data_IF_229837799100
#
_entry.id   IF_229837799100
#
_cell.length_a   1.000
_cell.length_b   1.000
_cell.length_c   1.000
_cell.angle_alpha   90.00
_cell.angle_beta   90.00
_cell.angle_gamma   90.00
#
_symmetry.space_group_name_H-M   'P 1'
#
loop_
_entity.id
_entity.type
_entity.pdbx_description
1 polymer ?
#
# COMPACT_ATOMS: atom_id res chain seq x y z
N UNK A 1 0.18 -23.79 -0.66
CA UNK A 1 -0.62 -23.55 0.40
C UNK A 1 -1.94 -24.84 1.04
N UNK A 2 -1.86 -25.49 2.06
CA UNK A 2 -3.03 -26.36 2.04
C UNK A 2 -3.69 -26.08 2.29
N UNK A 3 -5.20 -26.62 1.79
CA UNK A 3 -6.92 -26.15 1.73
C UNK A 3 -6.82 -25.72 3.42
N UNK A 4 -6.58 -26.11 4.33
CA UNK A 4 -6.84 -25.38 5.82
C UNK A 4 -6.25 -24.15 5.77
N UNK A 5 -5.53 -23.61 5.45
CA UNK A 5 -4.46 -22.89 5.71
C UNK A 5 -5.36 -21.34 4.63
N UNK A 6 -5.88 -22.03 3.31
CA UNK A 6 -6.60 -21.32 3.06
C UNK A 6 -8.15 -20.67 3.68
N UNK A 7 -8.77 -21.42 4.22
CA UNK A 7 -9.71 -21.67 4.78
C UNK A 7 -9.51 -20.75 6.02
N UNK A 8 -8.30 -20.93 6.47
CA UNK A 8 -7.98 -19.91 7.64
C UNK A 8 -7.99 -18.32 7.38
N UNK A 9 -7.26 -18.01 6.06
CA UNK A 9 -6.77 -16.71 5.51
C UNK A 9 -7.99 -16.42 5.09
N UNK A 10 -9.56 -16.94 4.17
CA UNK A 10 -10.41 -16.32 4.12
C UNK A 10 -11.55 -16.13 4.87
N UNK A 11 -11.31 -16.91 6.20
CA UNK A 11 -11.89 -16.83 7.47
C UNK A 11 -11.61 -14.91 8.07
N UNK A 12 -10.03 -15.24 8.01
CA UNK A 12 -10.13 -14.23 8.72
C UNK A 12 -9.75 -12.94 8.09
N UNK A 13 -9.83 -13.05 6.70
CA UNK A 13 -10.28 -11.94 5.54
C UNK A 13 -11.75 -11.25 6.13
N UNK A 14 -12.54 -12.36 5.76
CA UNK A 14 -13.76 -11.87 6.25
C UNK A 14 -13.75 -11.42 7.41
N UNK A 15 -13.70 -11.91 8.71
CA UNK A 15 -13.33 -11.38 10.13
C UNK A 15 -13.08 -9.77 9.77
N UNK A 16 -11.78 -9.34 9.17
CA UNK A 16 -11.76 -7.91 8.90
C UNK A 16 -12.24 -7.17 8.50
N UNK A 17 -13.10 -7.64 7.58
CA UNK A 17 -13.83 -6.78 6.92
C UNK A 17 -15.04 -6.67 7.45
N UNK A 18 -15.61 -7.28 8.17
CA UNK A 18 -16.83 -7.53 9.20
C UNK A 18 -16.34 -6.53 10.51
N UNK A 19 -15.05 -6.61 11.09
CA UNK A 19 -14.40 -5.72 11.57
C UNK A 19 -14.17 -4.21 11.57
N UNK A 20 -14.14 -4.06 10.20
CA UNK A 20 -13.83 -2.53 9.35
C UNK A 20 -15.46 -1.88 9.17
N UNK A 21 -16.48 -2.68 8.91
CA UNK A 21 -17.20 -2.28 8.76
C UNK A 21 -18.15 -2.04 10.08
N UNK A 22 -17.95 -2.91 10.68
CA UNK A 22 -18.44 -2.72 12.42
C UNK A 22 -17.81 -0.91 12.91
N UNK A 23 -16.82 -1.05 12.42
CA UNK A 23 -15.74 0.31 12.88
C UNK A 23 -16.27 1.60 12.14
N UNK A 24 -16.87 1.04 11.23
CA UNK A 24 -17.21 2.16 10.33
C UNK A 24 -18.78 2.75 10.42
N UNK A 25 -19.49 1.77 11.03
CA UNK A 25 -21.12 2.02 11.75
C UNK A 25 -20.96 2.88 12.89
N UNK A 26 -19.83 1.76 14.10
CA UNK A 26 -19.81 2.81 15.18
C UNK A 26 -19.50 4.14 14.97
N UNK A 27 -18.46 4.68 14.28
CA UNK A 27 -18.30 5.94 13.76
C UNK A 27 -19.21 6.79 13.22
N UNK A 28 -20.08 6.09 12.46
CA UNK A 28 -21.22 6.55 11.61
C UNK A 28 -21.13 8.06 10.27
N UNK A 29 -19.52 7.89 10.28
CA UNK A 29 -19.06 8.85 9.47
C UNK A 29 -18.08 8.55 9.04
N UNK A 30 -17.92 9.29 7.17
CA UNK A 30 -16.13 9.26 6.90
C UNK A 30 -15.37 10.09 8.30
N UNK A 31 -13.91 9.77 8.41
CA UNK A 31 -13.53 10.58 8.78
C UNK A 31 -12.46 11.86 7.38
N UNK A 32 -13.84 12.73 7.79
CA UNK A 32 -13.44 14.21 6.91
C UNK A 32 -12.71 14.67 8.07
N UNK A 33 -11.31 14.75 7.15
CA UNK A 33 -9.91 15.31 7.59
C UNK A 33 -9.61 16.76 6.98
N UNK A 34 -9.28 17.31 7.49
CA UNK A 34 -8.10 18.56 6.91
C UNK A 34 -8.05 18.32 5.23
N UNK A 35 -7.47 16.77 5.05
CA UNK A 35 -6.85 16.65 3.97
C UNK A 35 -8.06 16.18 2.80
N UNK A 36 -9.06 15.28 3.69
CA UNK A 36 -9.85 14.79 2.56
C UNK A 36 -10.83 15.97 1.99
N UNK A 37 -10.82 17.34 2.36
CA UNK A 37 -11.78 18.23 1.96
C UNK A 37 -10.80 19.01 1.28
N UNK A 38 -9.34 18.92 1.92
CA UNK A 38 -8.63 19.65 0.64
C UNK A 38 -8.27 19.05 -0.45
N UNK A 39 -7.64 17.91 -0.50
CA UNK A 39 -6.82 17.26 -1.69
C UNK A 39 -7.61 15.70 -1.97
N UNK A 40 -7.77 14.97 -1.08
CA UNK A 40 -7.98 13.66 -1.46
C UNK A 40 -9.20 13.47 -2.58
N UNK A 41 -10.12 14.55 -2.18
CA UNK A 41 -10.77 14.27 -3.06
C UNK A 41 -10.73 15.15 -4.15
N UNK A 42 -10.04 15.76 -4.40
CA UNK A 42 -9.57 16.37 -5.83
C UNK A 42 -8.90 15.54 -6.50
N UNK A 43 -7.61 14.87 -5.71
CA UNK A 43 -7.36 13.37 -5.99
C UNK A 43 -7.99 12.58 -7.41
N UNK A 44 -8.99 12.07 -6.08
CA UNK A 44 -9.87 11.40 -6.87
C UNK A 44 -10.44 11.80 -8.17
N UNK A 45 -10.77 12.99 -8.04
CA UNK A 45 -11.07 13.67 -9.08
C UNK A 45 -10.31 13.50 -10.59
N UNK A 46 -9.07 14.23 -10.05
CA UNK A 46 -8.33 14.40 -11.21
C UNK A 46 -7.76 12.88 -11.81
N UNK A 47 -7.51 11.91 -11.16
CA UNK A 47 -7.49 10.59 -11.65
C UNK A 47 -8.34 10.34 -12.82
N UNK A 48 -9.45 10.55 -12.90
CA UNK A 48 -10.29 10.29 -14.38
C UNK A 48 -10.28 11.76 -14.97
N UNK A 49 -10.27 12.92 -14.60
CA UNK A 49 -10.55 14.12 -15.58
C UNK A 49 -8.93 15.46 -14.84
N UNK A 50 -7.91 15.54 -15.58
CA UNK A 50 -6.92 16.23 -15.41
C UNK A 50 -6.84 17.43 -16.09
N UNK A 51 -7.68 18.78 -14.88
CA UNK A 51 -8.16 19.73 -15.62
C UNK A 51 -6.83 21.11 -15.55
N UNK A 52 -5.53 20.42 -16.21
CA UNK A 52 -4.18 21.49 -15.92
C UNK A 52 -4.25 22.93 -16.43
N UNK A 53 -4.88 23.08 -17.36
CA UNK A 53 -5.28 24.83 -17.80
C UNK A 53 -6.21 25.74 -16.96
N UNK A 54 -6.92 24.85 -16.35
CA UNK A 54 -7.83 25.60 -15.32
C UNK A 54 -7.04 25.25 -13.67
N UNK A 55 -6.78 24.33 -13.03
CA UNK A 55 -6.97 23.75 -11.96
C UNK A 55 -5.06 23.87 -11.72
N UNK A 56 -4.85 25.48 -12.06
CA UNK A 56 -2.83 25.63 -11.14
C UNK A 56 -2.63 25.13 -10.37
N UNK A 57 -3.55 24.92 -9.01
CA UNK A 57 -3.10 24.69 -7.39
C UNK A 57 -4.04 24.96 -6.60
N UNK A 58 -5.11 24.24 -7.18
CA UNK A 58 -6.48 23.86 -6.67
C UNK A 58 -6.44 22.72 -5.13
N UNK A 59 -5.47 21.79 -4.60
CA UNK A 59 -5.17 21.53 -3.59
C UNK A 59 -3.94 21.94 -3.08
N UNK A 60 -2.92 23.11 -3.93
CA UNK A 60 -1.76 23.81 -3.50
C UNK A 60 -0.30 22.70 -3.93
N UNK A 61 0.72 22.19 -3.28
CA UNK A 61 1.59 21.27 -4.25
C UNK A 61 0.99 19.91 -4.19
N UNK A 62 -0.54 19.10 -3.29
CA UNK A 62 -0.75 18.53 -3.01
C UNK A 62 -1.69 17.91 -4.23
N UNK A 63 -1.83 18.96 -5.44
CA UNK A 63 -2.65 19.17 -6.59
C UNK A 63 -1.47 18.08 -7.83
N UNK A 64 -0.64 17.81 -7.73
CA UNK A 64 0.62 16.48 -8.39
C UNK A 64 0.94 15.45 -7.61
N UNK A 65 0.00 15.18 -6.67
CA UNK A 65 0.52 13.80 -5.91
C UNK A 65 -0.06 13.33 -7.07
N UNK A 66 0.01 11.74 -6.42
CA UNK A 66 -0.35 10.55 -7.39
C UNK A 66 -1.31 10.37 -7.16
N UNK A 67 -2.50 10.22 -8.19
CA UNK A 67 -3.85 10.55 -7.84
C UNK A 67 -4.24 9.31 -7.74
N UNK A 68 -3.93 8.23 -8.27
CA UNK A 68 -4.95 6.89 -8.69
C UNK A 68 -5.60 6.11 -7.34
N UNK A 69 -4.44 6.27 -6.46
CA UNK A 69 -5.04 5.31 -4.95
C UNK A 69 -6.07 6.41 -4.17
N UNK A 70 -6.66 7.80 -4.57
CA UNK A 70 -7.02 7.92 -3.90
C UNK A 70 -8.67 7.86 -5.30
N UNK A 71 -9.08 7.51 -5.91
CA UNK A 71 -9.87 6.76 -6.70
C UNK A 71 -10.78 6.16 -6.95
N UNK A 72 -10.52 4.97 -6.25
CA UNK A 72 -11.38 4.16 -5.28
C UNK A 72 -12.10 4.85 -4.64
N UNK A 73 -12.32 5.41 -3.46
CA UNK A 73 -12.73 6.07 -2.37
C UNK A 73 -13.37 7.35 -2.93
N UNK A 74 -13.11 7.99 -3.98
CA UNK A 74 -14.23 9.23 -4.97
C UNK A 74 -15.20 8.15 -5.47
N UNK A 75 -14.94 7.27 -6.32
CA UNK A 75 -15.71 6.36 -6.82
C UNK A 75 -16.83 5.75 -5.78
N UNK A 76 -16.69 4.98 -4.89
CA UNK A 76 -17.30 4.67 -3.89
C UNK A 76 -18.14 5.42 -3.00
N UNK A 77 -17.76 6.90 -3.26
CA UNK A 77 -18.50 8.66 -2.92
C UNK A 77 -19.42 8.44 -3.43
N UNK A 78 -19.07 8.65 -4.90
CA UNK A 78 -19.70 8.91 -6.13
C UNK A 78 -21.39 7.94 -6.42
N UNK A 79 -20.94 6.70 -5.80
CA UNK A 79 -21.62 5.35 -6.55
C UNK A 79 -22.95 5.26 -5.34
N UNK A 80 -22.55 5.60 -3.92
CA UNK A 80 -23.04 5.07 -3.06
C UNK A 80 -24.17 5.81 -2.54
N UNK A 81 -24.64 6.43 -2.89
CA UNK A 81 -25.97 7.46 -2.33
C UNK A 81 -25.90 7.90 -1.21
N UNK A 82 -24.89 7.08 0.02
CA UNK A 82 -24.87 7.49 1.12
C UNK A 82 -23.26 7.28 2.08
N UNK A 83 -23.09 8.56 2.61
CA UNK A 83 -21.82 8.42 3.35
C UNK A 83 -21.80 7.52 4.11
N UNK A 84 -22.80 6.98 4.85
CA UNK A 84 -22.00 5.25 5.51
C UNK A 84 -22.00 4.33 4.88
N UNK A 85 -22.54 4.09 3.77
CA UNK A 85 -22.76 3.08 3.02
C UNK A 85 -21.26 3.09 2.42
N UNK A 86 -20.86 4.23 1.99
CA UNK A 86 -19.43 4.72 1.16
C UNK A 86 -18.49 4.28 1.94
N UNK A 87 -18.53 4.84 3.40
CA UNK A 87 -17.56 4.61 4.84
C UNK A 87 -17.68 2.76 5.04
N UNK A 88 -18.34 2.01 4.90
CA UNK A 88 -19.25 0.78 5.43
C UNK A 88 -17.97 -0.02 3.94
N UNK A 89 -18.32 0.47 3.17
CA UNK A 89 -17.24 -0.52 2.01
C UNK A 89 -16.13 0.08 1.71
N UNK A 90 -15.92 0.65 2.40
CA UNK A 90 -14.45 1.44 1.81
C UNK A 90 -13.72 1.05 3.39
N UNK A 91 -13.78 1.07 4.47
CA UNK A 91 -13.35 0.26 5.73
C UNK A 91 -13.39 -0.95 5.68
N UNK A 92 -14.59 -1.77 5.41
CA UNK A 92 -14.08 -2.90 4.85
C UNK A 92 -13.21 -3.81 4.10
N UNK A 93 -13.21 -2.95 3.04
CA UNK A 93 -12.45 -2.92 1.70
C UNK A 93 -10.88 -2.99 2.03
N UNK A 94 -10.04 -1.60 2.61
CA UNK A 94 -9.57 -1.86 3.37
C UNK A 94 -8.45 -2.57 4.36
N UNK A 95 -9.71 -3.23 5.16
CA UNK A 95 -9.24 -3.93 6.69
C UNK A 95 -8.95 -5.66 5.53
N UNK A 96 -10.06 -5.79 4.64
CA UNK A 96 -9.89 -7.26 3.74
C UNK A 96 -8.76 -6.88 2.79
N UNK A 97 -8.26 -5.88 2.36
CA UNK A 97 -6.87 -6.04 1.71
C UNK A 97 -5.35 -5.91 2.22
N UNK A 98 -5.32 -5.14 3.72
CA UNK A 98 -4.51 -5.18 4.80
C UNK A 98 -4.05 -6.62 4.89
N UNK A 99 -4.74 -7.51 5.27
CA UNK A 99 -5.06 -8.80 6.06
C UNK A 99 -3.84 -10.00 5.73
N UNK A 100 -4.04 -10.05 4.30
CA UNK A 100 -3.66 -11.20 4.19
C UNK A 100 -1.98 -10.89 3.91
N UNK A 101 -1.05 -9.65 3.37
CA UNK A 101 0.23 -9.59 3.92
C UNK A 101 0.77 -10.05 5.44
N UNK A 102 -0.35 -9.47 6.02
CA UNK A 102 -0.24 -9.62 7.54
C UNK A 102 -0.11 -11.11 8.13
N UNK A 103 -1.49 -11.84 7.98
CA UNK A 103 -1.29 -13.09 8.09
C UNK A 103 -0.23 -13.78 7.12
N UNK A 104 0.00 -13.71 5.85
CA UNK A 104 1.08 -14.14 5.79
C UNK A 104 2.49 -14.29 6.32
N UNK A 105 2.88 -12.97 6.83
CA UNK A 105 3.90 -12.83 7.89
C UNK A 105 3.77 -13.62 9.02
N UNK A 106 2.49 -13.47 9.82
CA UNK A 106 2.30 -14.38 10.83
C UNK A 106 2.36 -16.13 10.89
N UNK A 107 1.85 -16.33 9.44
CA UNK A 107 2.60 -17.70 8.74
C UNK A 107 3.93 -17.93 8.55
N UNK A 108 4.89 -17.39 8.24
CA UNK A 108 6.43 -17.38 7.97
C UNK A 108 7.31 -17.41 9.06
N UNK A 109 6.49 -16.11 10.24
CA UNK A 109 6.64 -15.99 11.54
C UNK A 109 6.92 -17.11 12.11
N UNK A 110 5.77 -17.75 12.67
CA UNK A 110 5.30 -18.85 13.49
C UNK A 110 5.61 -20.28 13.02
N UNK A 111 6.67 -20.71 13.59
CA UNK A 111 6.63 -22.41 12.76
C UNK A 111 5.51 -23.74 13.73
N UNK A 112 4.60 -23.91 12.27
CA UNK A 112 3.69 -24.31 12.63
C UNK A 112 4.35 -26.38 12.70
N UNK A 113 5.40 -26.11 12.44
CA UNK A 113 5.81 -27.30 12.64
C UNK A 113 6.19 -27.92 14.24
N UNK A 114 6.46 -26.90 14.87
CA UNK A 114 6.26 -27.22 16.48
C UNK A 114 5.35 -27.42 17.51
N UNK A 115 4.17 -27.22 16.92
CA UNK A 115 2.45 -26.61 17.47
C UNK A 115 1.78 -27.67 17.05
N UNK A 116 0.70 -27.67 17.87
CA UNK A 116 -0.38 -28.30 17.22
C UNK A 116 -1.16 -27.65 16.38
N UNK A 117 -1.69 -28.07 15.05
CA UNK A 117 -2.24 -27.06 14.11
C UNK A 117 -3.47 -25.84 14.69
N UNK A 118 -4.09 -26.22 15.67
CA UNK A 118 -5.18 -25.29 16.22
C UNK A 118 -4.27 -24.47 16.99
N UNK A 119 -3.30 -25.11 17.60
CA UNK A 119 -2.71 -23.11 18.38
C UNK A 119 -1.64 -22.90 17.39
N UNK A 120 -0.85 -22.96 16.29
CA UNK A 120 -0.59 -22.18 15.43
C UNK A 120 -1.44 -21.45 14.46
N UNK A 121 -2.77 -21.81 14.31
CA UNK A 121 -3.71 -21.03 13.91
C UNK A 121 -3.85 -20.39 14.66
N UNK A 122 -4.24 -20.45 15.96
CA UNK A 122 -4.85 -19.41 16.84
C UNK A 122 -3.76 -18.19 17.06
N UNK A 123 -2.26 -18.52 17.38
CA UNK A 123 -1.48 -17.86 17.27
C UNK A 123 -1.64 -16.80 16.46
N UNK A 124 -1.22 -17.23 14.81
CA UNK A 124 -1.57 -16.10 13.72
C UNK A 124 -2.60 -15.01 13.88
N UNK A 125 -3.87 -16.12 14.45
CA UNK A 125 -4.93 -15.13 14.61
C UNK A 125 -4.80 -13.77 15.39
N UNK A 126 -3.91 -14.40 16.29
CA UNK A 126 -3.82 -13.24 17.29
C UNK A 126 -2.89 -12.19 17.28
N UNK A 127 -1.54 -12.93 16.20
CA UNK A 127 -1.13 -11.51 15.71
C UNK A 127 -1.66 -10.76 14.53
N UNK A 128 -2.52 -11.49 13.55
CA UNK A 128 -3.07 -10.54 12.81
C UNK A 128 -3.89 -9.43 13.78
N UNK A 129 -4.39 -9.86 14.64
CA UNK A 129 -5.93 -9.05 15.49
C UNK A 129 -4.89 -8.10 16.00
N UNK A 130 -3.34 -8.19 16.88
CA UNK A 130 -2.34 -7.18 17.33
C UNK A 130 -2.03 -6.34 16.59
N UNK A 131 -1.78 -7.05 15.16
CA UNK A 131 -1.40 -5.77 13.84
C UNK A 131 -2.73 -4.74 13.53
N UNK A 132 -4.09 -5.75 13.65
CA UNK A 132 -4.78 -4.68 13.19
C UNK A 132 -5.57 -3.72 14.67
N UNK A 133 -4.70 -3.80 15.76
CA UNK A 133 -5.07 -2.93 16.95
C UNK A 133 -3.49 -1.88 17.29
N UNK A 134 -3.18 -2.23 16.50
CA UNK A 134 -1.97 -1.34 16.05
C UNK A 134 -2.95 0.64 15.39
N UNK A 135 -1.78 1.14 16.37
CA UNK A 135 -2.41 2.65 16.56
C UNK A 135 -2.38 3.18 15.02
N UNK A 136 -1.70 2.95 14.50
CA UNK A 136 -1.50 3.68 12.93
C UNK A 136 -2.29 2.64 11.92
N UNK A 137 -2.62 1.32 12.07
CA UNK A 137 -3.89 0.80 10.90
C UNK A 137 -5.27 1.30 11.43
N UNK A 138 -5.04 0.93 13.02
CA UNK A 138 -6.38 1.10 13.38
C UNK A 138 -6.99 2.29 12.59
N UNK A 139 -6.40 3.56 13.26
CA UNK A 139 -6.58 4.77 12.87
C UNK A 139 -6.86 5.19 11.48
N UNK A 140 -5.93 4.31 10.54
CA UNK A 140 -6.02 4.33 9.02
C UNK A 140 -7.50 3.73 8.50
N UNK A 141 -7.70 3.26 9.26
CA UNK A 141 -8.98 2.15 8.93
C UNK A 141 -10.14 3.29 8.36
N UNK A 142 -10.73 3.30 7.30
CA UNK A 142 -11.51 4.33 7.26
C UNK A 142 -11.01 5.70 6.67
N UNK A 143 -10.09 6.32 6.36
CA UNK A 143 -9.14 7.71 6.20
C UNK A 143 -9.48 7.12 4.69
N UNK A 144 -9.60 8.67 4.04
CA UNK A 144 -9.69 8.97 2.85
C UNK A 144 -7.80 9.01 2.28
N UNK A 145 -7.04 8.72 3.41
CA UNK A 145 -5.41 9.06 2.89
C UNK A 145 -5.18 7.38 2.47
N UNK A 146 -4.55 7.81 1.46
CA UNK A 146 -3.62 6.79 0.51
C UNK A 146 -2.58 6.27 1.44
N UNK A 147 -2.67 6.24 2.75
CA UNK A 147 -1.38 5.68 3.69
C UNK A 147 -1.17 4.36 3.70
N UNK A 148 -2.76 3.47 3.91
CA UNK A 148 -2.84 2.24 3.79
C UNK A 148 -2.70 1.72 2.09
N UNK A 149 -3.05 1.86 1.47
CA UNK A 149 -3.40 1.40 0.28
C UNK A 149 -1.26 1.43 -0.37
N UNK A 150 -0.88 2.58 -0.52
CA UNK A 150 0.16 2.88 -0.69
C UNK A 150 1.43 1.72 0.12
N UNK A 151 1.11 1.63 1.37
CA UNK A 151 1.94 0.73 2.12
C UNK A 151 2.02 -0.86 1.85
N UNK A 152 0.63 -1.31 1.34
CA UNK A 152 0.60 -2.93 0.42
C UNK A 152 1.30 -3.16 0.16
N UNK A 153 1.65 -2.81 -0.90
CA UNK A 153 2.75 -3.83 -1.91
C UNK A 153 3.88 -3.40 -0.81
N UNK A 154 4.12 -2.45 -0.09
CA UNK A 154 5.46 -2.85 0.91
C UNK A 154 5.21 -3.79 1.71
N UNK A 155 4.20 -4.05 2.55
CA UNK A 155 3.57 -5.32 2.91
C UNK A 155 3.89 -6.56 2.79
N UNK A 156 3.51 -6.62 1.28
CA UNK A 156 3.30 -7.81 0.62
C UNK A 156 5.14 -8.10 0.26
N UNK A 157 5.78 -7.12 -0.06
CA UNK A 157 7.39 -7.24 -0.47
C UNK A 157 8.25 -8.15 0.75
N UNK A 158 7.90 -7.09 2.09
CA UNK A 158 8.30 -7.26 3.38
C UNK A 158 7.64 -9.18 3.93
N UNK A 159 6.65 -9.53 3.40
CA UNK A 159 6.07 -10.86 3.33
C UNK A 159 6.24 -11.83 3.32
N UNK A 160 6.70 -11.57 2.01
CA UNK A 160 7.40 -12.38 0.53
C UNK A 160 8.99 -12.43 1.27
N UNK A 161 9.86 -11.78 1.50
CA UNK A 161 10.87 -11.50 2.11
C UNK A 161 11.38 -12.42 3.84
N UNK A 162 10.12 -12.91 4.43
CA UNK A 162 10.44 -13.71 5.22
C UNK A 162 10.20 -15.24 5.02
N UNK A 163 10.24 -15.00 3.72
CA UNK A 163 10.18 -17.12 3.47
C UNK A 163 11.13 -17.57 3.23
N UNK A 164 11.79 -19.09 3.38
CA UNK A 164 12.54 -19.88 2.93
C UNK A 164 13.32 -19.68 1.48
N UNK A 165 12.31 -19.28 0.63
CA UNK A 165 13.15 -19.47 -0.69
C UNK A 165 14.03 -17.69 -1.08
N UNK A 166 15.21 -18.07 -1.15
CA UNK A 166 16.27 -17.00 -1.16
C UNK A 166 16.20 -16.72 -2.86
N UNK A 167 15.63 -17.37 -3.97
CA UNK A 167 15.85 -16.62 -5.43
C UNK A 167 15.92 -15.52 -5.65
N UNK A 168 16.70 -15.00 -6.67
CA UNK A 168 16.78 -13.49 -7.57
C UNK A 168 15.47 -13.07 -7.84
N UNK A 169 14.35 -13.74 -8.18
CA UNK A 169 13.65 -13.91 -8.87
C UNK A 169 12.24 -13.46 -7.46
N UNK A 170 12.42 -14.05 -6.62
CA UNK A 170 11.86 -13.70 -5.42
C UNK A 170 12.16 -11.95 -4.91
N UNK A 171 13.34 -12.03 -5.16
CA UNK A 171 14.01 -10.60 -4.45
C UNK A 171 13.62 -9.37 -5.53
N UNK A 172 13.81 -10.04 -6.86
CA UNK A 172 13.26 -9.13 -8.25
C UNK A 172 11.81 -8.67 -7.66
N UNK A 173 10.94 -9.59 -7.21
CA UNK A 173 9.64 -9.12 -7.28
C UNK A 173 8.96 -8.59 -6.20
N UNK A 174 9.78 -8.85 -4.86
CA UNK A 174 10.08 -8.21 -3.80
C UNK A 174 10.41 -6.47 -3.35
N UNK A 175 11.15 -6.19 -4.61
CA UNK A 175 11.84 -5.03 -4.94
C UNK A 175 10.45 -4.42 -5.93
N UNK A 176 10.55 -5.15 -6.94
CA UNK A 176 9.14 -4.34 -7.45
C UNK A 176 8.15 -3.79 -6.68
N UNK A 177 7.86 -4.75 -5.60
CA UNK A 177 6.85 -4.32 -5.17
C UNK A 177 6.90 -2.98 -4.18
N UNK A 178 8.31 -2.93 -3.57
CA UNK A 178 8.61 -1.96 -3.03
C UNK A 178 8.74 -0.51 -3.41
N UNK A 179 9.45 -0.85 -5.08
CA UNK A 179 8.87 0.29 -6.12
C UNK A 179 7.87 1.20 -6.29
N UNK A 180 6.60 -0.06 -6.80
CA UNK A 180 5.58 0.61 -6.71
C UNK A 180 4.82 0.89 -5.40
N UNK A 181 5.15 0.55 -4.21
CA UNK A 181 5.08 1.14 -3.00
C UNK A 181 5.35 2.92 -2.72
N UNK A 182 6.70 3.22 -3.02
CA UNK A 182 7.26 4.08 -3.26
C UNK A 182 6.24 5.25 -4.75
N UNK A 183 6.35 4.55 -5.89
CA UNK A 183 5.80 5.34 -6.81
C UNK A 183 4.24 5.67 -5.82
N UNK A 184 3.61 5.38 -5.32
CA UNK A 184 2.24 5.49 -4.67
C UNK A 184 2.38 6.43 -3.82
N UNK A 185 3.39 6.77 -3.04
CA UNK A 185 3.92 7.22 -2.04
C UNK A 185 5.31 7.73 -2.03
N UNK A 186 6.08 8.64 -2.27
CA UNK A 186 7.16 8.84 -2.21
C UNK A 186 8.20 8.55 -0.57
N UNK A 187 6.89 9.07 0.23
CA UNK A 187 8.05 8.59 1.38
C UNK A 187 7.91 7.34 2.12
N UNK A 188 7.65 6.18 0.94
CA UNK A 188 7.60 4.83 1.23
C UNK A 188 8.75 4.44 0.84
N UNK A 189 9.55 5.17 -0.07
CA UNK A 189 11.08 5.20 -0.45
C UNK A 189 11.99 5.32 0.89
N UNK A 190 11.50 5.93 1.72
CA UNK A 190 12.35 6.24 3.13
C UNK A 190 12.59 4.49 3.98
N UNK A 191 11.72 4.24 3.50
CA UNK A 191 12.48 2.45 4.03
C UNK A 191 13.22 1.60 3.53
N UNK A 192 13.87 2.11 2.79
CA UNK A 192 15.24 1.84 1.69
C UNK A 192 16.07 1.59 2.70
N UNK A 193 16.78 1.84 3.54
CA UNK A 193 17.97 2.09 4.54
C UNK A 193 17.85 0.73 5.35
N UNK A 194 16.23 0.44 5.37
CA UNK A 194 15.78 -0.99 6.44
C UNK A 194 16.17 -1.51 5.75
N UNK A 195 15.41 -1.86 4.31
CA UNK A 195 15.41 -2.96 3.76
C UNK A 195 16.84 -3.34 3.04
N UNK A 196 17.11 -2.75 2.72
CA UNK A 196 19.68 -2.69 2.59
C UNK A 196 20.02 -3.28 3.62
N UNK A 197 19.35 -2.83 5.35
CA UNK A 197 19.79 -3.74 6.33
C UNK A 197 19.86 -4.80 6.45
N UNK A 198 18.35 -4.99 6.59
CA UNK A 198 17.49 -6.25 6.14
C UNK A 198 18.16 -7.30 5.55
N UNK A 199 18.28 -6.83 4.19
CA UNK A 199 19.01 -8.02 2.77
C UNK A 199 20.52 -8.03 3.13
N UNK A 200 21.63 -6.93 3.94
CA UNK A 200 22.46 -7.65 4.61
C UNK A 200 22.84 -8.65 5.37
N UNK A 201 21.89 -8.36 6.49
CA UNK A 201 21.66 -9.29 7.54
C UNK A 201 21.07 -10.73 7.39
N UNK A 202 20.63 -10.74 6.51
CA UNK A 202 19.78 -12.07 5.74
C UNK A 202 20.52 -12.89 5.08
N UNK A 203 21.60 -11.94 3.86
CA UNK A 203 22.81 -12.58 2.73
C UNK A 203 23.90 -12.43 3.16
N UNK A 204 24.24 -12.41 4.51
CA UNK A 204 25.70 -12.78 4.97
C UNK A 204 26.59 -13.95 4.99
N UNK A 205 27.91 -14.28 4.34
CA UNK A 205 28.87 -13.02 4.10
C UNK A 205 28.67 -13.07 2.69
N UNK A 206 28.13 -13.27 1.77
CA UNK A 206 27.95 -12.93 0.35
C UNK A 206 26.64 -12.51 -0.72
N UNK A 207 26.55 -10.83 0.00
CA UNK A 207 25.65 -10.49 -1.07
C UNK A 207 25.59 -11.05 -3.07
N UNK A 208 25.76 -11.85 -3.65
CA UNK A 208 25.95 -11.81 -5.03
C UNK A 208 25.38 -10.41 -5.48
N UNK A 209 26.66 -9.73 -6.62
CA UNK A 209 26.23 -8.66 -7.31
C UNK A 209 25.05 -9.34 -8.31
N UNK A 210 24.80 -10.21 -8.44
CA UNK A 210 23.37 -10.39 -9.55
C UNK A 210 22.02 -10.20 -8.48
N UNK A 211 22.39 -10.83 -7.28
CA UNK A 211 20.95 -10.25 -6.75
C UNK A 211 20.98 -8.48 -6.36
N UNK A 212 22.19 -8.02 -6.23
CA UNK A 212 22.13 -6.69 -6.08
C UNK A 212 21.39 -6.27 -7.24
N UNK A 213 21.77 -6.12 -8.52
CA UNK A 213 21.25 -6.41 -9.92
C UNK A 213 19.65 -6.13 -10.01
N UNK A 214 18.97 -7.65 -9.28
CA UNK A 214 17.72 -8.19 -9.37
C UNK A 214 16.92 -6.87 -8.68
N UNK A 215 17.57 -6.45 -7.33
CA UNK A 215 16.72 -5.62 -6.81
C UNK A 215 16.48 -4.59 -6.84
N UNK A 216 17.86 -3.79 -7.73
CA UNK A 216 17.72 -2.46 -8.06
C UNK A 216 16.57 -2.36 -9.65
N UNK A 217 17.29 -3.15 -10.14
CA UNK A 217 15.80 -3.94 -11.34
C UNK A 217 14.62 -3.66 -11.25
N UNK A 218 14.13 -4.42 -10.44
CA UNK A 218 12.84 -4.77 -9.73
C UNK A 218 12.41 -3.36 -9.52
N UNK A 219 12.83 -2.97 -8.52
CA UNK A 219 12.69 -1.66 -8.10
C UNK A 219 12.38 -0.37 -8.77
N UNK A 220 13.42 -0.73 -9.46
CA UNK A 220 13.30 0.67 -10.76
C UNK A 220 12.00 0.39 -11.68
N UNK A 221 12.09 -1.14 -12.28
CA UNK A 221 10.86 -1.51 -13.49
C UNK A 221 9.66 -1.12 -11.85
N UNK A 222 9.25 -1.51 -10.85
CA UNK A 222 7.71 -1.57 -10.24
C UNK A 222 7.76 0.02 -10.23
N UNK A 223 8.82 0.95 -9.24
CA UNK A 223 8.21 2.64 -9.50
C UNK A 223 8.40 2.54 -10.98
N UNK A 224 9.14 2.68 -12.16
CA UNK A 224 8.24 3.25 -13.73
C UNK A 224 7.45 2.80 -13.93
N UNK A 225 6.64 1.37 -13.93
CA UNK A 225 5.47 0.88 -14.67
C UNK A 225 4.59 1.58 -13.55
N UNK A 226 4.58 1.89 -12.09
CA UNK A 226 3.41 2.64 -11.53
C UNK A 226 3.43 4.03 -11.94
N UNK A 227 4.61 4.68 -11.84
CA UNK A 227 4.59 6.17 -12.12
C UNK A 227 4.33 6.37 -13.58
N UNK A 228 4.86 5.82 -14.22
CA UNK A 228 4.96 6.37 -15.48
C UNK A 228 3.47 6.76 -16.09
N UNK A 229 2.21 6.75 -15.79
CA UNK A 229 1.07 6.83 -16.43
C UNK A 229 0.71 8.09 -16.26
N UNK A 230 0.98 8.62 -14.79
CA UNK A 230 0.90 9.83 -14.36
C UNK A 230 2.13 10.54 -14.35
N UNK A 231 3.60 10.26 -14.18
CA UNK A 231 4.44 10.76 -15.02
C UNK A 231 4.63 11.68 -16.21
N UNK A 232 4.29 10.54 -17.21
CA UNK A 232 3.66 11.22 -18.58
C UNK A 232 2.87 12.45 -18.69
N UNK A 233 1.39 12.38 -18.18
CA UNK A 233 0.78 13.30 -17.58
C UNK A 233 1.23 14.50 -17.13
N UNK A 234 1.94 14.75 -16.02
CA UNK A 234 3.15 15.60 -15.89
C UNK A 234 3.67 16.07 -16.36
N UNK A 235 4.98 15.77 -17.06
CA UNK A 235 5.82 15.57 -18.31
C UNK A 235 4.75 16.66 -19.61
N UNK A 236 3.73 16.15 -20.01
CA UNK A 236 2.87 17.10 -21.23
C UNK A 236 2.48 17.88 -20.54
N UNK A 237 2.16 18.26 -19.29
CA UNK A 237 1.47 19.35 -18.48
C UNK A 237 2.66 20.18 -18.17
N UNK A 238 3.73 20.00 -17.88
CA UNK A 238 4.68 21.00 -16.87
C UNK A 238 5.75 20.65 -17.16
N UNK A 239 6.36 19.65 -18.73
CA UNK A 239 7.57 19.33 -18.68
C UNK A 239 8.36 18.96 -17.84
N UNK A 240 8.14 18.18 -17.21
CA UNK A 240 8.89 17.87 -15.85
C UNK A 240 7.54 16.22 -15.36
N UNK A 241 8.27 14.99 -15.29
CA UNK A 241 7.54 14.05 -15.16
C UNK A 241 7.68 14.04 -13.43
N UNK A 242 8.20 14.41 -13.08
CA UNK A 242 7.75 14.51 -11.09
C UNK A 242 7.49 15.71 -10.84
N UNK A 243 6.91 16.75 -11.13
CA UNK A 243 6.56 18.29 -11.21
C UNK A 243 5.47 17.91 -9.76
N UNK A 244 6.39 18.81 -8.77
CA UNK A 244 6.78 20.05 -8.75
C UNK A 244 7.97 19.66 -8.34
N UNK A 245 8.65 18.50 -8.08
CA UNK A 245 10.51 17.98 -7.45
C UNK A 245 11.37 18.27 -9.10
N UNK A 246 12.20 17.92 -8.60
CA UNK A 246 13.79 17.98 -9.26
C UNK A 246 13.88 19.43 -10.56
N UNK A 247 13.17 20.38 -10.18
CA UNK A 247 13.35 21.52 -11.10
C UNK A 247 14.57 22.29 -11.33
N UNK A 248 15.42 21.75 -10.67
CA UNK A 248 16.87 21.92 -11.25
C UNK A 248 17.20 20.94 -12.79
N UNK A 249 17.17 19.84 -12.65
CA UNK A 249 17.02 18.59 -13.71
C UNK A 249 15.92 18.90 -14.79
N UNK A 250 14.65 19.42 -14.97
CA UNK A 250 13.56 19.58 -15.22
C UNK A 250 13.29 21.13 -15.29
N UNK A 251 14.03 21.70 -16.09
CA UNK A 251 13.13 23.25 -16.29
C UNK A 251 12.26 23.85 -16.83
N UNK A 252 10.69 23.24 -16.14
CA UNK A 252 9.96 23.60 -16.88
C UNK A 252 9.25 24.90 -17.47
N UNK A 253 8.70 25.23 -18.09
CA UNK A 253 8.29 26.20 -18.62
C UNK A 253 7.92 27.38 -17.98
#
# INVERSE_FOLDING_TARGET
MKSAQLGELLLLTLLAALGGAALAVQVGQWGWSWDALNHHVYLGFTAEQPRWSLDVLAASMQTYQYPYLYWPIYKIAQMSGSGLIAAVVWTASQAALMLPPVWLMAHRLIDSRALPAWEAAALRAAACLLAFLNGILLFGLGLSSNDLLASLPLLWAIALQLGKDRSDRLAAISAALWGVSTAFKWSNGLMLPVLLFWWWRVERPHLPWRRGLALAMGAALGFGLAWLPWGLQLWEARGNPFYPYFPMLFPGP
#
